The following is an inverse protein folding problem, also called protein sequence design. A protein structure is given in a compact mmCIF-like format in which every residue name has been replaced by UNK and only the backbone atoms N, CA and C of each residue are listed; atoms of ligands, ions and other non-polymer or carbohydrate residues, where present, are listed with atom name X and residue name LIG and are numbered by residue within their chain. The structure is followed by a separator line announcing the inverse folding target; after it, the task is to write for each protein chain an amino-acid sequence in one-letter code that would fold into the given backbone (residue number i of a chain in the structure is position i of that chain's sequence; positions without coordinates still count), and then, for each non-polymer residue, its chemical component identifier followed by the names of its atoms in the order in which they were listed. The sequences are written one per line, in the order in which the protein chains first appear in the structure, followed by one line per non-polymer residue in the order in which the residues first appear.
data_IF_335791796207
#
_entry.id   IF_335791796207
#
_cell.length_a   1.000
_cell.length_b   1.000
_cell.length_c   1.000
_cell.angle_alpha   90.00
_cell.angle_beta   90.00
_cell.angle_gamma   90.00
#
_symmetry.space_group_name_H-M   'P 1'
#
loop_
_entity.id
_entity.type
_entity.pdbx_description
1 polymer ?
#
# COMPACT_ATOMS: atom_id res chain seq x y z
N UNK A 1 26.01 28.13 32.35
CA UNK A 1 25.40 27.10 31.79
C UNK A 1 24.54 27.34 30.25
N UNK A 2 25.06 27.12 29.14
CA UNK A 2 24.51 27.16 28.23
C UNK A 2 23.51 26.46 28.02
N UNK A 3 22.25 26.73 27.66
CA UNK A 3 21.35 25.57 27.23
C UNK A 3 21.70 24.71 26.71
N UNK A 4 21.08 23.54 26.31
CA UNK A 4 21.56 22.79 24.86
C UNK A 4 20.68 23.21 24.14
N UNK A 5 21.56 23.22 22.95
CA UNK A 5 21.08 23.79 22.08
C UNK A 5 20.12 22.88 21.16
N UNK A 6 18.91 23.13 21.09
CA UNK A 6 18.06 22.19 20.47
C UNK A 6 18.46 21.66 19.30
N UNK A 7 18.59 20.10 19.18
CA UNK A 7 19.03 19.74 17.64
C UNK A 7 18.12 19.97 16.77
N UNK A 8 18.42 20.83 15.33
CA UNK A 8 17.38 21.17 14.34
C UNK A 8 16.33 19.73 14.15
N UNK A 9 15.17 20.60 14.42
CA UNK A 9 14.04 19.97 13.85
C UNK A 9 13.77 19.31 12.34
N UNK A 10 14.02 18.20 12.00
CA UNK A 10 13.62 17.31 10.82
C UNK A 10 12.71 18.29 9.93
N UNK A 11 12.74 19.17 9.19
CA UNK A 11 12.20 19.88 8.47
C UNK A 11 11.06 18.54 7.69
N UNK A 12 9.70 18.57 7.95
CA UNK A 12 8.82 17.94 7.47
C UNK A 12 8.35 17.48 5.95
N UNK A 13 9.09 18.08 5.41
CA UNK A 13 9.00 18.24 4.01
C UNK A 13 10.39 17.82 3.41
N UNK A 14 11.46 17.85 3.97
CA UNK A 14 12.73 17.17 3.59
C UNK A 14 12.97 15.76 3.90
N UNK A 15 11.85 15.17 4.41
CA UNK A 15 12.18 13.69 5.32
C UNK A 15 11.30 12.68 4.58
N UNK A 16 11.68 11.51 4.35
CA UNK A 16 11.13 10.33 3.43
C UNK A 16 10.09 9.46 4.84
N UNK A 17 8.96 9.70 4.78
CA UNK A 17 7.71 8.44 5.55
C UNK A 17 8.72 6.87 5.40
N UNK A 18 9.08 6.47 6.35
CA UNK A 18 9.17 5.30 6.56
C UNK A 18 7.84 4.36 7.68
N UNK A 19 7.80 3.20 6.69
CA UNK A 19 6.96 2.54 7.65
C UNK A 19 7.63 1.39 7.92
N UNK A 20 7.48 0.88 9.29
CA UNK A 20 8.27 -0.31 10.32
C UNK A 20 6.80 -1.68 10.32
N UNK A 21 6.72 -3.16 9.97
CA UNK A 21 5.90 -3.67 10.50
C UNK A 21 6.05 -4.52 11.33
N UNK A 22 5.47 -4.61 12.34
CA UNK A 22 5.58 -5.60 13.74
C UNK A 22 4.72 -6.16 14.09
N UNK A 23 4.72 -6.85 15.04
CA UNK A 23 3.62 -8.17 15.80
C UNK A 23 3.37 -7.63 17.33
N UNK A 24 2.42 -7.28 17.79
CA UNK A 24 2.02 -7.20 19.12
C UNK A 24 1.27 -8.32 19.59
N UNK A 25 1.87 -8.66 21.06
CA UNK A 25 1.66 -9.50 21.63
C UNK A 25 0.95 -9.16 22.95
N UNK A 26 -0.61 -8.55 23.13
CA UNK A 26 -1.07 -7.99 24.36
C UNK A 26 -1.24 -8.74 25.51
N UNK A 27 -0.86 -8.48 26.80
CA UNK A 27 -0.76 -9.27 27.74
C UNK A 27 -1.20 -8.74 29.27
N UNK A 28 -1.46 -7.48 29.77
CA UNK A 28 -2.19 -6.70 30.75
C UNK A 28 -3.29 -5.80 30.23
N UNK A 29 -4.44 -6.62 30.40
CA UNK A 29 -5.78 -5.95 30.20
C UNK A 29 -5.92 -5.15 31.29
N UNK A 30 -7.19 -3.85 31.09
CA UNK A 30 -7.87 -3.74 32.21
C UNK A 30 -9.28 -4.34 32.59
N UNK A 31 -8.81 -4.56 33.94
CA UNK A 31 -10.01 -6.04 34.53
C UNK A 31 -11.09 -5.37 34.38
N UNK A 32 -11.27 -3.91 34.39
CA UNK A 32 -13.22 -3.85 33.95
C UNK A 32 -13.38 -3.69 32.55
N UNK A 33 -14.29 -3.85 32.51
CA UNK A 33 -15.46 -3.67 30.82
C UNK A 33 -16.24 -2.53 31.09
N UNK A 34 -16.75 -1.62 30.11
CA UNK A 34 -17.97 -1.24 30.32
C UNK A 34 -19.12 -1.24 29.85
N UNK A 35 -19.96 -1.17 30.73
CA UNK A 35 -20.97 -1.59 30.90
C UNK A 35 -22.31 -1.04 29.55
N UNK A 36 -21.77 0.07 29.23
CA UNK A 36 -22.24 0.89 28.34
C UNK A 36 -21.80 0.52 27.05
N UNK A 37 -20.75 0.28 26.55
CA UNK A 37 -20.13 0.05 25.30
C UNK A 37 -19.44 -1.20 24.93
N UNK A 38 -19.02 -2.17 25.84
CA UNK A 38 -18.67 -3.46 25.48
C UNK A 38 -19.93 -4.07 24.93
N UNK A 39 -19.22 -5.16 24.37
CA UNK A 39 -21.13 -6.10 23.77
C UNK A 39 -20.36 -7.43 24.26
N UNK A 40 -21.05 -8.27 24.74
CA UNK A 40 -20.71 -9.77 25.05
C UNK A 40 -19.53 -9.90 25.34
N UNK A 41 -18.80 -10.71 24.83
CA UNK A 41 -17.14 -11.03 25.54
C UNK A 41 -16.36 -10.24 25.11
N UNK A 42 -16.44 -9.42 24.24
CA UNK A 42 -15.18 -8.37 24.07
C UNK A 42 -14.77 -7.74 24.95
N UNK A 43 -13.18 -8.10 24.74
CA UNK A 43 -12.25 -7.45 25.83
C UNK A 43 -12.21 -6.03 25.62
N UNK A 44 -11.48 -5.25 26.48
CA UNK A 44 -11.66 -3.48 26.10
C UNK A 44 -10.68 -3.42 25.06
N UNK A 45 -9.82 -4.11 24.60
CA UNK A 45 -8.99 -3.34 23.39
C UNK A 45 -9.74 -3.39 22.24
N UNK A 46 -10.47 -4.64 22.27
CA UNK A 46 -11.34 -5.10 21.42
C UNK A 46 -12.77 -4.46 21.19
N UNK A 47 -13.20 -3.42 22.17
CA UNK A 47 -14.30 -2.91 22.31
C UNK A 47 -13.93 -1.03 21.71
N UNK A 48 -12.77 -0.91 22.07
CA UNK A 48 -11.77 0.99 21.45
C UNK A 48 -11.78 0.72 20.01
N UNK A 49 -11.21 -0.61 19.83
CA UNK A 49 -11.14 -1.17 17.93
C UNK A 49 -12.25 -0.76 17.42
N UNK A 50 -13.54 -1.32 17.60
CA UNK A 50 -14.93 -1.21 17.51
C UNK A 50 -15.38 0.20 17.59
N UNK A 51 -14.83 0.89 18.29
CA UNK A 51 -15.69 1.83 18.52
C UNK A 51 -15.28 3.07 17.57
N UNK A 52 -13.60 2.95 17.82
CA UNK A 52 -12.79 3.49 16.55
C UNK A 52 -13.20 3.67 14.95
N UNK A 53 -13.50 2.05 14.80
CA UNK A 53 -14.16 2.04 13.12
C UNK A 53 -15.40 2.46 13.04
N UNK A 54 -16.43 2.42 14.05
CA UNK A 54 -17.71 2.73 14.14
C UNK A 54 -17.83 4.76 14.13
N UNK A 55 -16.88 5.08 14.27
CA UNK A 55 -16.62 6.37 14.01
C UNK A 55 -15.68 6.92 13.25
N UNK A 56 -15.19 6.30 12.66
CA UNK A 56 -14.43 6.40 11.32
C UNK A 56 -15.73 6.31 9.99
N UNK A 57 -16.58 4.89 10.61
CA UNK A 57 -17.58 5.03 9.32
C UNK A 57 -18.80 5.69 9.69
N UNK A 58 -19.00 6.84 10.81
CA UNK A 58 -20.22 7.42 10.41
C UNK A 58 -19.47 8.65 10.38
N UNK A 59 -18.33 9.41 11.07
CA UNK A 59 -17.97 10.61 10.09
C UNK A 59 -17.14 10.82 8.92
N UNK A 60 -17.04 9.09 8.10
CA UNK A 60 -17.71 8.91 6.59
C UNK A 60 -18.24 9.35 5.64
N UNK A 61 -19.76 9.23 6.50
CA UNK A 61 -21.29 9.57 6.23
C UNK A 61 -21.21 11.30 5.71
N UNK A 62 -20.54 11.43 7.34
CA UNK A 62 -21.39 13.18 8.26
C UNK A 62 -20.29 13.65 6.97
N UNK A 63 -19.01 13.45 6.83
CA UNK A 63 -18.14 14.45 6.13
C UNK A 63 -18.67 14.94 4.54
N UNK A 64 -19.58 14.07 3.98
CA UNK A 64 -19.73 13.75 2.59
C UNK A 64 -21.14 14.59 2.48
N UNK A 65 -21.94 14.93 3.75
CA UNK A 65 -22.57 15.48 4.11
C UNK A 65 -22.48 17.05 4.50
N UNK A 66 -20.81 17.46 4.41
CA UNK A 66 -20.74 18.87 4.45
C UNK A 66 -20.09 18.69 6.00
N UNK A 67 -20.28 18.07 7.05
CA UNK A 67 -20.36 18.53 8.25
C UNK A 67 -18.97 18.90 8.88
N UNK A 68 -18.57 20.28 9.41
CA UNK A 68 -16.79 20.07 9.67
C UNK A 68 -16.85 19.55 10.88
N UNK A 69 -15.31 19.35 10.78
CA UNK A 69 -14.44 18.49 11.78
C UNK A 69 -14.68 19.00 13.09
N UNK A 70 -15.09 20.08 13.46
CA UNK A 70 -15.06 20.46 14.87
C UNK A 70 -16.56 19.82 15.73
N UNK A 71 -17.17 19.94 14.58
CA UNK A 71 -18.78 19.29 15.03
C UNK A 71 -18.89 17.69 15.70
N UNK A 72 -18.07 17.20 14.82
CA UNK A 72 -18.03 15.77 14.33
C UNK A 72 -17.13 15.11 15.67
N UNK A 73 -16.06 16.06 15.71
CA UNK A 73 -14.87 15.49 17.26
C UNK A 73 -16.07 15.54 18.16
N UNK A 74 -16.80 16.81 18.54
CA UNK A 74 -17.69 16.72 19.87
C UNK A 74 -18.77 15.78 19.83
N UNK A 75 -19.64 15.89 18.84
CA UNK A 75 -20.58 14.78 18.48
C UNK A 75 -19.90 13.07 18.55
N UNK A 76 -18.97 13.33 18.04
CA UNK A 76 -18.05 11.55 17.75
C UNK A 76 -17.90 10.94 19.53
N UNK A 77 -17.09 11.82 20.03
CA UNK A 77 -16.70 11.72 21.57
C UNK A 77 -17.87 11.08 22.18
N UNK A 78 -19.24 11.68 22.47
CA UNK A 78 -20.13 11.66 23.22
C UNK A 78 -20.97 9.97 22.46
N UNK A 79 -20.92 9.98 20.98
CA UNK A 79 -21.58 8.35 20.28
C UNK A 79 -20.77 7.51 20.91
N UNK A 80 -19.36 7.70 20.74
CA UNK A 80 -18.19 6.97 20.36
C UNK A 80 -17.72 6.18 21.82
N UNK A 81 -17.72 7.55 22.98
CA UNK A 81 -16.85 6.80 24.26
C UNK A 81 -15.91 6.92 23.79
N UNK A 82 -15.13 7.39 22.63
CA UNK A 82 -13.44 7.14 22.91
C UNK A 82 -13.07 8.93 22.96
N UNK A 83 -11.81 9.15 23.12
CA UNK A 83 -11.04 10.01 23.42
C UNK A 83 -11.26 11.21 21.99
N UNK A 84 -11.17 12.57 22.41
CA UNK A 84 -10.72 13.60 21.24
C UNK A 84 -9.70 12.99 20.70
N UNK A 85 -8.86 12.66 20.15
CA UNK A 85 -7.41 11.90 19.44
C UNK A 85 -7.98 11.14 18.76
N UNK A 86 -8.42 10.01 19.15
CA UNK A 86 -8.97 8.48 18.54
C UNK A 86 -10.27 9.20 17.65
N UNK A 87 -11.62 10.21 17.78
CA UNK A 87 -12.44 10.60 17.81
C UNK A 87 -11.56 11.29 16.04
N UNK A 88 -10.64 12.29 16.52
CA UNK A 88 -10.28 13.14 15.40
C UNK A 88 -9.42 12.54 14.53
N UNK A 89 -8.84 10.99 14.61
CA UNK A 89 -7.64 10.35 13.83
C UNK A 89 -8.80 9.28 13.37
N UNK A 90 -10.36 9.30 14.01
CA UNK A 90 -11.23 8.53 12.87
C UNK A 90 -11.56 9.01 11.68
N UNK A 91 -11.94 10.83 11.70
CA UNK A 91 -12.41 11.61 11.03
C UNK A 91 -11.26 11.62 10.16
N UNK A 92 -10.43 12.00 10.57
CA UNK A 92 -9.17 11.82 9.37
C UNK A 92 -9.34 10.62 8.71
N UNK A 93 -8.90 9.50 9.14
CA UNK A 93 -9.38 8.22 8.44
C UNK A 93 -10.05 8.25 7.43
N UNK A 94 -11.62 8.74 7.84
CA UNK A 94 -12.98 8.76 7.13
C UNK A 94 -12.22 10.29 5.77
N UNK A 95 -12.09 11.00 5.98
CA UNK A 95 -11.78 12.06 5.03
C UNK A 95 -10.52 11.53 3.65
N UNK A 96 -9.72 10.79 4.95
CA UNK A 96 -8.67 10.52 3.73
C UNK A 96 -8.58 9.33 2.74
N UNK A 97 -9.86 8.53 2.96
CA UNK A 97 -10.81 7.65 2.36
C UNK A 97 -11.14 8.59 0.95
N UNK A 98 -12.32 9.39 1.55
CA UNK A 98 -13.00 10.45 0.45
C UNK A 98 -11.72 10.86 -0.30
N UNK A 99 -10.88 11.29 -0.10
CA UNK A 99 -9.89 12.16 -0.74
C UNK A 99 -9.74 10.90 -1.98
N UNK A 100 -9.01 9.63 -1.81
CA UNK A 100 -8.47 8.85 -2.21
C UNK A 100 -9.80 8.25 -3.79
N UNK A 101 -10.87 8.24 -2.81
CA UNK A 101 -11.88 8.06 -3.90
C UNK A 101 -12.16 8.77 -4.92
N UNK A 102 -11.70 10.53 -4.87
CA UNK A 102 -12.28 11.41 -5.77
C UNK A 102 -11.03 11.21 -6.89
N UNK A 103 -9.57 10.78 -5.97
CA UNK A 103 -8.55 10.97 -6.83
C UNK A 103 -8.78 9.87 -8.16
N UNK A 104 -8.82 8.43 -7.17
CA UNK A 104 -9.30 7.31 -7.89
C UNK A 104 -10.80 7.64 -9.00
N UNK A 105 -11.58 8.59 -8.69
CA UNK A 105 -12.68 8.62 -9.80
C UNK A 105 -12.39 8.79 -11.03
N UNK A 106 -11.66 10.14 -11.20
CA UNK A 106 -10.65 10.40 -12.60
C UNK A 106 -10.00 9.57 -13.34
N UNK A 107 -9.76 8.85 -12.79
CA UNK A 107 -8.59 7.48 -13.61
C UNK A 107 -9.36 6.63 -13.52
N UNK A 108 -10.40 6.19 -13.04
CA UNK A 108 -11.41 4.86 -13.31
C UNK A 108 -12.50 5.20 -14.60
N UNK A 109 -12.94 6.78 -14.39
CA UNK A 109 -13.40 7.09 -16.06
C UNK A 109 -12.58 7.22 -17.28
N UNK A 110 -11.39 7.61 -16.84
CA UNK A 110 -10.51 7.10 -18.10
C UNK A 110 -10.20 5.71 -18.31
N UNK A 111 -9.95 5.03 -17.70
CA UNK A 111 -9.32 3.66 -17.78
C UNK A 111 -10.94 2.96 -18.38
N UNK A 112 -12.51 3.31 -17.76
CA UNK A 112 -13.33 2.71 -17.67
C UNK A 112 -13.75 2.83 -19.46
N UNK A 113 -13.46 4.26 -19.91
CA UNK A 113 -13.56 4.98 -21.18
C UNK A 113 -12.69 4.29 -22.66
N UNK A 114 -11.59 4.09 -21.96
CA UNK A 114 -10.36 3.16 -23.05
C UNK A 114 -10.96 1.67 -22.78
N UNK A 115 -11.55 1.11 -22.01
CA UNK A 115 -12.09 -0.19 -21.83
C UNK A 115 -13.18 -0.36 -22.77
N UNK A 116 -14.03 0.69 -22.90
CA UNK A 116 -15.47 1.07 -23.34
C UNK A 116 -14.65 1.03 -25.51
N UNK A 117 -14.15 1.58 -25.52
CA UNK A 117 -13.70 2.17 -26.98
C UNK A 117 -13.46 0.82 -27.15
N UNK A 118 -12.21 -0.02 -27.03
CA UNK A 118 -11.58 -0.98 -27.16
C UNK A 118 -12.65 -2.55 -27.34
N UNK A 119 -13.56 -2.16 -26.00
CA UNK A 119 -14.66 -3.57 -26.50
C UNK A 119 -15.45 -2.68 -27.50
N UNK A 120 -16.08 -2.10 -27.62
CA UNK A 120 -16.59 -1.10 -28.95
C UNK A 120 -15.99 -1.93 -30.73
N UNK A 121 -14.41 -1.87 -30.78
CA UNK A 121 -13.74 -2.18 -31.60
C UNK A 121 -13.36 -3.89 -31.73
N UNK A 122 -13.72 -4.59 -30.73
CA UNK A 122 -13.95 -6.14 -30.71
C UNK A 122 -15.35 -6.39 -30.58
N UNK A 123 -16.15 -5.47 -30.32
CA UNK A 123 -17.83 -6.07 -30.88
C UNK A 123 -18.35 -5.55 -32.78
N UNK A 124 -17.52 -4.80 -33.19
CA UNK A 124 -17.34 -4.29 -34.77
C UNK A 124 -16.60 -5.58 -35.23
N UNK A 125 -15.49 -5.85 -35.03
CA UNK A 125 -14.95 -7.11 -35.33
C UNK A 125 -16.03 -8.55 -35.69
N UNK A 126 -16.29 -8.69 -34.31
CA UNK A 126 -17.09 -9.86 -34.02
C UNK A 126 -18.79 -9.83 -34.82
N UNK A 127 -19.21 -8.49 -35.46
CA UNK A 127 -20.36 -8.40 -36.13
C UNK A 127 -19.99 -8.82 -37.57
N UNK A 128 -18.77 -8.16 -38.23
CA UNK A 128 -17.98 -8.38 -39.07
C UNK A 128 -18.21 -10.20 -39.15
N UNK A 129 -17.41 -10.70 -38.72
CA UNK A 129 -17.25 -11.93 -38.75
C UNK A 129 -18.52 -12.82 -38.55
N UNK A 130 -19.50 -12.67 -37.86
CA UNK A 130 -21.15 -13.09 -37.95
C UNK A 130 -21.78 -12.59 -39.24
N UNK A 131 -21.78 -11.63 -39.66
CA UNK A 131 -21.76 -11.18 -41.22
C UNK A 131 -21.40 -11.90 -42.70
N UNK A 132 -19.65 -12.06 -42.37
CA UNK A 132 -19.34 -13.01 -43.45
C UNK A 132 -19.37 -14.77 -42.97
N UNK A 133 -20.03 -15.45 -41.61
CA UNK A 133 -20.01 -16.81 -41.01
C UNK A 133 -21.53 -17.17 -41.95
N UNK A 134 -22.53 -15.91 -41.80
CA UNK A 134 -23.78 -15.85 -42.51
C UNK A 134 -23.43 -16.28 -43.65
N UNK A 135 -23.11 -15.24 -44.27
CA UNK A 135 -22.64 -15.50 -46.14
C UNK A 135 -22.11 -16.87 -46.32
N UNK A 136 -21.47 -17.59 -45.60
CA UNK A 136 -20.52 -18.62 -46.12
C UNK A 136 -22.00 -20.03 -45.64
N UNK A 137 -22.50 -19.78 -44.88
CA UNK A 137 -23.94 -20.52 -44.81
C UNK A 137 -23.33 -21.67 -43.15
N UNK A 138 -22.39 -21.92 -43.12
CA UNK A 138 -22.13 -22.92 -41.94
C UNK A 138 -22.96 -23.01 -40.72
N UNK A 139 -23.76 -23.46 -40.15
CA UNK A 139 -24.52 -23.56 -38.72
C UNK A 139 -24.03 -22.82 -37.59
N UNK A 140 -22.78 -24.50 -37.60
CA UNK A 140 -21.87 -24.18 -36.36
C UNK A 140 -20.63 -22.83 -36.51
N UNK A 141 -20.88 -22.15 -37.62
CA UNK A 141 -20.14 -21.19 -37.14
C UNK A 141 -20.60 -19.66 -37.32
N UNK A 142 -22.22 -19.47 -37.66
CA UNK A 142 -22.90 -18.70 -37.07
C UNK A 142 -23.14 -18.55 -35.76
N UNK A 143 -23.49 -19.73 -35.70
CA UNK A 143 -24.08 -20.17 -33.68
C UNK A 143 -22.60 -19.72 -32.93
N UNK A 144 -21.77 -19.82 -33.38
CA UNK A 144 -20.54 -19.36 -32.66
C UNK A 144 -20.19 -18.30 -32.46
N UNK A 145 -20.38 -17.27 -33.65
CA UNK A 145 -20.29 -16.13 -33.87
C UNK A 145 -21.09 -15.38 -33.31
N UNK A 146 -22.74 -15.46 -33.18
CA UNK A 146 -24.27 -15.05 -32.40
C UNK A 146 -23.90 -14.67 -31.11
N UNK A 147 -23.33 -16.34 -30.45
CA UNK A 147 -22.87 -16.45 -28.64
C UNK A 147 -21.54 -15.07 -28.84
N UNK A 148 -20.50 -14.93 -29.11
CA UNK A 148 -19.68 -14.24 -29.43
C UNK A 148 -20.21 -12.26 -29.54
N UNK A 149 -21.04 -12.34 -30.26
CA UNK A 149 -21.52 -10.84 -30.77
C UNK A 149 -22.24 -10.32 -29.23
N UNK A 150 -23.12 -11.26 -28.88
CA UNK A 150 -24.13 -11.20 -27.96
C UNK A 150 -23.14 -11.33 -26.41
N UNK A 151 -22.34 -11.78 -26.17
CA UNK A 151 -21.23 -11.47 -24.90
C UNK A 151 -20.33 -10.05 -24.64
N UNK A 152 -20.11 -9.71 -26.67
CA UNK A 152 -19.40 -8.55 -26.44
C UNK A 152 -20.26 -7.36 -26.76
N UNK A 153 -21.66 -7.49 -26.78
CA UNK A 153 -22.66 -6.37 -26.51
C UNK A 153 -23.12 -6.48 -25.01
N UNK A 154 -23.17 -8.03 -24.39
CA UNK A 154 -23.23 -7.56 -22.92
C UNK A 154 -22.25 -6.52 -22.25
N UNK A 155 -20.88 -6.97 -22.72
CA UNK A 155 -19.52 -6.45 -21.99
C UNK A 155 -19.40 -4.59 -22.54
N UNK A 156 -19.97 -4.30 -23.74
CA UNK A 156 -20.22 -2.92 -23.92
C UNK A 156 -21.29 -2.17 -23.06
N UNK A 157 -22.29 -2.74 -23.09
CA UNK A 157 -23.79 -2.37 -22.27
C UNK A 157 -22.89 -2.36 -20.80
N UNK A 158 -22.55 -3.00 -20.18
CA UNK A 158 -21.79 -3.02 -18.84
C UNK A 158 -20.94 -1.69 -18.59
N UNK A 159 -20.00 -1.69 -19.58
CA UNK A 159 -18.95 -0.33 -19.59
C UNK A 159 -19.15 0.76 -19.44
N UNK A 160 -20.49 0.68 -20.50
CA UNK A 160 -21.22 2.12 -20.64
C UNK A 160 -21.90 2.35 -19.27
N UNK A 161 -22.98 1.79 -18.69
CA UNK A 161 -23.25 1.54 -17.68
C UNK A 161 -21.97 2.35 -16.34
N UNK A 162 -21.30 1.16 -15.78
CA UNK A 162 -20.17 1.82 -15.31
C UNK A 162 -19.56 3.18 -15.93
N UNK A 163 -19.24 3.38 -16.97
CA UNK A 163 -18.88 4.95 -16.79
C UNK A 163 -19.91 6.13 -16.64
N UNK A 164 -21.31 5.65 -17.42
CA UNK A 164 -22.16 6.89 -16.83
C UNK A 164 -22.75 6.63 -15.35
N UNK A 165 -21.96 5.95 -14.86
CA UNK A 165 -22.48 5.94 -13.40
C UNK A 165 -21.28 6.90 -12.24
N UNK A 166 -20.10 6.65 -13.16
CA UNK A 166 -18.57 7.49 -12.74
C UNK A 166 -19.05 8.38 -13.20
N UNK A 167 -19.70 9.27 -14.25
CA UNK A 167 -19.37 10.47 -14.73
C UNK A 167 -20.84 11.10 -14.23
N UNK A 168 -21.79 10.41 -13.44
CA UNK A 168 -22.57 10.83 -12.58
C UNK A 168 -22.04 11.55 -11.41
N UNK A 169 -21.72 10.41 -10.53
CA UNK A 169 -20.85 10.58 -9.29
C UNK A 169 -19.88 12.27 -9.73
N UNK A 170 -18.80 12.70 -11.07
CA UNK A 170 -18.30 13.36 -11.18
C UNK A 170 -18.75 14.62 -11.44
N UNK A 171 -19.62 14.90 -12.45
CA UNK A 171 -20.69 16.03 -12.08
C UNK A 171 -21.59 16.20 -11.29
N UNK A 172 -22.00 15.27 -9.91
CA UNK A 172 -22.79 15.88 -8.91
C UNK A 172 -21.61 16.05 -7.51
N UNK A 173 -20.25 16.12 -7.95
CA UNK A 173 -19.42 15.97 -7.16
C UNK A 173 -19.43 15.16 -5.80
N UNK A 174 -19.95 14.08 -6.30
CA UNK A 174 -20.36 12.85 -5.45
C UNK A 174 -19.22 11.59 -5.41
N UNK A 175 -18.84 10.73 -4.47
CA UNK A 175 -18.17 9.66 -4.75
C UNK A 175 -18.83 8.58 -4.85
N UNK A 176 -18.01 7.39 -5.74
CA UNK A 176 -18.90 6.20 -5.70
C UNK A 176 -19.03 5.29 -4.44
N UNK A 177 -19.60 4.52 -4.66
CA UNK A 177 -20.19 3.95 -2.79
C UNK A 177 -18.89 3.48 -2.33
N UNK A 178 -18.76 3.03 -1.27
CA UNK A 178 -17.48 2.55 -0.43
C UNK A 178 -17.92 1.31 0.57
N UNK A 179 -17.68 -0.05 0.71
CA UNK A 179 -18.01 -0.55 1.45
C UNK A 179 -16.73 -1.04 2.26
N UNK A 180 -17.49 -0.78 3.35
CA UNK A 180 -16.34 -0.70 4.70
C UNK A 180 -16.61 -2.73 4.66
N UNK A 181 -15.00 -3.03 5.24
CA UNK A 181 -14.87 -4.33 5.12
C UNK A 181 -14.47 -5.55 3.77
N UNK A 182 -14.68 -4.29 2.79
CA UNK A 182 -14.19 -4.97 1.70
C UNK A 182 -15.21 -5.45 0.78
N UNK A 183 -15.68 -4.76 -0.81
CA UNK A 183 -16.81 -5.15 -2.03
C UNK A 183 -16.32 -6.54 -1.92
N UNK A 184 -15.33 -7.17 -2.30
CA UNK A 184 -15.35 -8.59 -2.34
C UNK A 184 -15.99 -9.60 -1.72
N UNK A 185 -15.52 -9.28 -0.05
CA UNK A 185 -16.21 -9.91 1.41
C UNK A 185 -17.59 -10.03 0.77
N UNK A 186 -17.90 -8.83 0.86
CA UNK A 186 -19.51 -8.16 0.46
C UNK A 186 -20.25 -9.12 -0.56
N UNK A 187 -19.65 -9.29 -1.73
CA UNK A 187 -20.21 -9.89 -2.56
C UNK A 187 -20.64 -11.53 -2.34
N UNK A 188 -19.70 -12.04 -1.88
CA UNK A 188 -19.36 -13.29 -1.15
C UNK A 188 -20.70 -13.77 -0.17
N UNK A 189 -20.75 -12.71 0.76
CA UNK A 189 -22.25 -13.02 2.00
C UNK A 189 -23.48 -12.55 1.04
N UNK A 190 -23.76 -11.70 -0.07
CA UNK A 190 -25.15 -11.74 -0.72
C UNK A 190 -24.83 -13.33 -1.57
N UNK A 191 -23.75 -13.72 -1.72
CA UNK A 191 -24.28 -15.30 -2.25
C UNK A 191 -24.16 -16.49 -1.09
N UNK A 192 -24.22 -15.95 0.27
CA UNK A 192 -24.40 -17.19 1.26
C UNK A 192 -22.90 -18.20 1.31
N UNK A 193 -21.74 -17.07 0.96
CA UNK A 193 -20.28 -17.93 0.90
C UNK A 193 -19.30 -17.37 2.19
N UNK A 194 -19.97 -16.56 2.72
CA UNK A 194 -18.94 -15.83 3.96
C UNK A 194 -20.29 -15.17 4.50
N UNK A 195 -20.06 -15.76 6.26
CA UNK A 195 -20.77 -14.83 7.17
C UNK A 195 -20.84 -13.19 7.51
N UNK A 196 -22.16 -12.83 7.98
CA UNK A 196 -22.09 -11.28 8.21
C UNK A 196 -20.91 -11.57 9.78
N UNK A 197 -20.76 -12.02 10.12
CA UNK A 197 -19.37 -11.92 11.56
C UNK A 197 -18.30 -11.88 10.81
N UNK A 198 -17.71 -12.86 9.89
CA UNK A 198 -16.86 -12.83 8.79
C UNK A 198 -16.34 -11.06 8.19
N UNK A 199 -17.53 -10.43 8.12
CA UNK A 199 -17.76 -8.70 7.55
C UNK A 199 -17.62 -8.01 8.31
N UNK A 200 -18.00 -8.30 9.35
CA UNK A 200 -18.56 -7.26 10.92
C UNK A 200 -16.48 -7.60 11.09
N UNK A 201 -16.35 -8.65 12.09
CA UNK A 201 -14.41 -8.45 12.09
C UNK A 201 -13.89 -7.99 10.68
N UNK A 202 -13.95 -7.91 9.92
CA UNK A 202 -12.88 -7.38 8.59
C UNK A 202 -13.69 -5.30 8.57
N UNK A 203 -14.75 -4.83 9.22
CA UNK A 203 -15.05 -3.86 9.23
C UNK A 203 -14.00 -3.24 10.49
N UNK A 204 -13.81 -4.28 11.83
CA UNK A 204 -13.86 -3.56 12.87
C UNK A 204 -12.40 -4.04 13.82
N UNK A 205 -11.19 -3.98 12.11
CA UNK A 205 -10.10 -4.44 12.97
C UNK A 205 -8.73 -3.80 13.09
N UNK A 206 -9.30 -2.51 13.06
CA UNK A 206 -8.12 -1.38 12.83
C UNK A 206 -8.33 -0.61 13.51
N UNK A 207 -6.93 0.17 14.71
CA UNK A 207 -6.92 1.28 15.75
C UNK A 207 -6.00 2.33 14.83
N UNK A 208 -6.06 3.05 14.94
CA UNK A 208 -5.22 4.30 14.41
C UNK A 208 -4.81 5.11 15.19
N UNK A 209 -3.47 5.77 15.69
CA UNK A 209 -3.02 7.12 15.92
C UNK A 209 -2.08 7.48 15.59
N UNK A 210 -2.48 9.15 15.29
CA UNK A 210 -1.12 9.96 14.87
C UNK A 210 -0.44 10.55 15.77
N UNK A 211 1.31 10.46 15.96
CA UNK A 211 1.94 10.84 16.63
C UNK A 211 1.97 12.38 16.83
N UNK A 212 2.06 12.75 18.09
CA UNK A 212 2.07 14.28 18.41
C UNK A 212 3.37 15.03 19.03
N UNK A 213 4.16 15.65 18.15
CA UNK A 213 5.60 16.09 18.70
C UNK A 213 5.65 16.95 20.12
N UNK A 214 4.50 17.53 20.70
CA UNK A 214 4.62 18.26 21.75
C UNK A 214 3.98 17.25 22.79
N UNK A 215 3.71 16.06 22.69
CA UNK A 215 3.51 15.18 23.32
C UNK A 215 4.57 13.56 23.82
N UNK A 216 5.64 13.76 23.08
CA UNK A 216 6.38 13.16 22.68
C UNK A 216 6.60 10.72 21.96
N UNK A 217 6.04 11.79 20.95
CA UNK A 217 5.73 10.62 20.08
C UNK A 217 4.19 10.42 19.85
N UNK A 218 3.88 9.52 20.16
CA UNK A 218 2.48 8.83 20.35
C UNK A 218 1.54 8.45 21.71
N UNK A 219 0.59 9.54 21.84
CA UNK A 219 -0.38 9.39 23.00
C UNK A 219 -1.21 8.50 23.51
N UNK A 220 -1.49 8.00 22.37
CA UNK A 220 -2.85 7.15 22.18
C UNK A 220 -1.96 5.38 22.27
N UNK A 221 -1.13 5.76 21.06
CA UNK A 221 -0.67 4.15 21.06
C UNK A 221 0.80 4.32 21.28
N UNK A 222 1.39 4.28 22.18
CA UNK A 222 2.91 4.03 22.71
C UNK A 222 3.92 3.08 22.81
N UNK A 223 4.93 3.30 21.84
CA UNK A 223 5.99 2.21 21.93
C UNK A 223 7.11 2.72 23.40
N UNK A 224 7.42 1.88 23.49
CA UNK A 224 8.68 1.75 24.61
C UNK A 224 9.88 1.13 24.65
N UNK A 225 11.47 1.34 24.88
CA UNK A 225 11.86 0.20 24.59
C UNK A 225 12.74 -0.22 26.18
N UNK A 226 12.57 -1.05 26.76
CA UNK A 226 13.25 -1.26 28.23
C UNK A 226 14.03 -2.37 28.21
N UNK A 227 15.04 -2.80 28.73
CA UNK A 227 15.49 -4.00 29.34
C UNK A 227 15.99 -4.77 28.02
N UNK A 228 16.48 -4.42 26.95
CA UNK A 228 16.34 -4.62 25.82
C UNK A 228 15.38 -5.13 24.47
N UNK A 229 14.18 -4.76 25.45
CA UNK A 229 12.80 -4.82 24.95
C UNK A 229 12.10 -4.36 24.57
N UNK A 230 11.06 -4.28 22.81
CA UNK A 230 9.88 -3.34 23.01
C UNK A 230 8.86 -3.31 22.82
N UNK A 231 7.93 -2.72 24.05
CA UNK A 231 6.77 -2.68 24.22
C UNK A 231 6.00 -2.09 23.42
N UNK A 232 4.51 -2.14 23.75
CA UNK A 232 3.57 -1.48 23.11
C UNK A 232 2.37 -1.19 24.11
N UNK A 233 2.09 0.29 24.05
CA UNK A 233 0.55 0.26 25.12
C UNK A 233 -0.51 1.33 24.67
N UNK A 234 -1.49 0.85 24.35
CA UNK A 234 -2.97 0.96 23.80
C UNK A 234 -3.67 1.46 24.64
N UNK A 235 -4.17 3.15 24.68
CA UNK A 235 -4.86 3.79 25.76
C UNK A 235 -6.61 2.99 25.64
N UNK A 236 -7.08 3.15 26.45
CA UNK A 236 -8.59 2.22 26.16
C UNK A 236 -9.06 3.55 27.13
N UNK A 237 -9.80 4.35 25.92
CA UNK A 237 -10.56 6.12 26.39
C UNK A 237 -11.43 5.39 26.59
N UNK A 238 -12.47 4.85 25.90
CA UNK A 238 -13.85 4.39 26.32
C UNK A 238 -14.01 3.78 27.98
N UNK A 239 -13.31 3.58 28.45
CA UNK A 239 -13.25 3.22 30.36
C UNK A 239 -12.89 4.50 30.91
N UNK A 240 -12.91 5.82 30.62
CA UNK A 240 -12.07 7.07 31.24
C UNK A 240 -13.63 7.67 31.53
N UNK A 241 -13.72 7.77 32.70
CA UNK A 241 -14.99 8.47 33.67
C UNK A 241 -14.74 10.25 33.83
N UNK A 242 -15.66 10.95 34.00
CA UNK A 242 -15.93 12.18 34.26
C UNK A 242 -15.44 12.23 36.04
N UNK A 243 -14.34 12.74 36.44
CA UNK A 243 -13.96 12.26 37.69
C UNK A 243 -14.41 14.03 38.49
N UNK A 244 -14.58 14.76 37.48
CA UNK A 244 -15.29 15.86 37.79
C UNK A 244 -15.06 17.15 37.01
N UNK A 245 -15.10 18.49 37.03
CA UNK A 245 -15.68 19.65 36.69
C UNK A 245 -14.30 20.98 36.64
N UNK A 246 -13.95 21.47 35.37
CA UNK A 246 -12.94 22.53 35.93
C UNK A 246 -13.64 23.79 36.11
N UNK A 247 -13.14 24.91 36.43
CA UNK A 247 -13.73 25.91 36.33
C UNK A 247 -13.88 26.72 35.64
N UNK A 248 -13.84 26.12 34.12
CA UNK A 248 -14.17 26.66 33.38
C UNK A 248 -15.91 25.74 32.37
N UNK A 249 -16.16 24.94 33.63
CA UNK A 249 -17.38 24.20 33.29
C UNK A 249 -16.93 22.75 32.57
N UNK A 250 -15.65 22.57 32.09
CA UNK A 250 -15.13 21.57 31.22
C UNK A 250 -15.28 19.94 32.28
N UNK A 251 -15.53 19.03 31.41
CA UNK A 251 -15.42 17.62 32.06
C UNK A 251 -13.68 17.38 32.21
N UNK A 252 -13.40 17.24 33.41
CA UNK A 252 -11.93 16.54 33.85
C UNK A 252 -12.35 15.12 33.82
N UNK A 253 -11.16 14.23 33.08
CA UNK A 253 -11.55 12.65 32.91
C UNK A 253 -10.75 12.72 33.47
N UNK A 254 -10.64 11.29 34.21
CA UNK A 254 -9.55 10.30 34.91
C UNK A 254 -8.84 9.58 33.62
N UNK A 255 -7.84 9.29 34.28
CA UNK A 255 -6.75 8.84 33.21
C UNK A 255 -7.08 7.42 32.75
N UNK A 256 -7.01 7.51 31.51
CA UNK A 256 -7.16 6.35 30.33
C UNK A 256 -6.70 5.04 30.73
N UNK A 257 -7.12 4.02 31.50
CA UNK A 257 -6.39 2.94 31.55
C UNK A 257 -5.78 2.05 30.33
N UNK A 258 -4.43 1.36 29.89
CA UNK A 258 -3.89 1.31 29.37
C UNK A 258 -3.72 -0.65 28.99
N UNK A 259 -3.76 -1.41 27.79
CA UNK A 259 -3.34 -2.58 27.16
C UNK A 259 -1.86 -2.25 27.05
N UNK A 260 -1.56 -3.03 28.11
CA UNK A 260 0.33 -3.29 27.30
C UNK A 260 1.00 -4.78 27.14
N UNK A 261 2.28 -5.28 26.35
CA UNK A 261 2.48 -5.83 26.20
C UNK A 261 3.99 -5.82 25.15
N UNK A 262 4.00 -7.39 24.72
CA UNK A 262 5.65 -7.18 23.87
C UNK A 262 5.28 -6.52 22.95
N UNK A 263 6.47 -5.64 22.10
CA UNK A 263 6.75 -5.60 20.18
C UNK A 263 7.24 -6.44 19.47
N UNK A 264 7.16 -6.93 18.73
CA UNK A 264 8.09 -7.75 18.21
C UNK A 264 8.50 -6.28 16.68
N UNK A 265 9.59 -6.40 16.68
CA UNK A 265 9.57 -5.82 15.25
C UNK A 265 10.78 -6.77 15.15
N UNK A 266 11.16 -6.70 13.49
CA UNK A 266 12.10 -7.26 12.86
C UNK A 266 13.74 -6.69 13.10
N UNK A 267 14.95 -7.47 13.54
CA UNK A 267 15.82 -6.70 13.62
C UNK A 267 16.72 -5.89 12.87
N UNK A 268 16.29 -6.24 11.51
CA UNK A 268 16.90 -5.28 10.90
C UNK A 268 16.46 -3.63 10.97
N UNK A 269 14.59 -3.30 11.58
CA UNK A 269 14.23 -2.28 11.70
C UNK A 269 14.13 -1.49 12.98
N UNK A 270 15.38 -2.56 14.48
CA UNK A 270 15.07 -2.06 15.58
C UNK A 270 16.03 -0.88 15.92
N UNK A 271 17.32 -0.61 15.42
CA UNK A 271 17.79 0.50 15.47
C UNK A 271 17.51 2.12 15.12
N UNK A 272 16.25 2.00 13.92
CA UNK A 272 15.65 2.73 13.38
C UNK A 272 14.76 3.21 13.92
N UNK A 273 13.76 2.04 14.68
CA UNK A 273 13.17 2.12 15.68
C UNK A 273 13.44 3.36 17.04
N UNK A 274 14.16 2.72 17.67
CA UNK A 274 14.99 3.09 18.60
C UNK A 274 15.35 4.92 18.43
N UNK A 275 16.05 4.83 17.41
CA UNK A 275 16.49 5.98 16.76
C UNK A 275 15.38 7.05 17.02
N UNK A 276 14.47 6.56 16.40
CA UNK A 276 12.78 7.75 16.50
C UNK A 276 12.50 7.77 17.81
N UNK A 277 12.63 6.65 18.46
CA UNK A 277 12.26 7.16 19.92
C UNK A 277 12.79 8.31 20.87
N UNK A 278 14.19 7.92 20.75
CA UNK A 278 15.27 8.30 21.50
C UNK A 278 15.49 9.97 20.57
N UNK A 279 14.45 10.15 19.52
CA UNK A 279 14.85 11.73 19.18
C UNK A 279 13.52 12.44 19.08
N UNK A 280 12.56 11.58 19.88
CA UNK A 280 11.45 12.35 20.37
C UNK A 280 10.23 12.57 19.27
N UNK A 281 10.74 11.87 17.99
CA UNK A 281 9.99 12.29 16.62
C UNK A 281 8.59 12.03 16.95
N UNK A 282 7.60 12.59 16.33
CA UNK A 282 5.81 12.00 16.23
C UNK A 282 6.25 10.50 15.17
N UNK A 283 5.52 9.75 15.55
CA UNK A 283 5.02 7.91 14.71
C UNK A 283 3.70 8.04 14.82
N UNK A 284 3.29 7.56 13.91
CA UNK A 284 1.89 7.13 13.22
C UNK A 284 1.90 5.95 13.42
N UNK A 285 0.64 5.12 14.77
CA UNK A 285 0.60 3.55 14.81
C UNK A 285 -0.63 3.05 14.06
N UNK A 286 -0.84 1.95 13.56
CA UNK A 286 -1.79 1.62 12.63
C UNK A 286 -1.67 0.00 13.38
N UNK A 287 -2.80 -0.14 14.25
CA UNK A 287 -3.01 -1.62 14.84
C UNK A 287 -4.24 -2.64 14.27
N UNK A 288 -3.80 -3.74 13.60
CA UNK A 288 -4.29 -4.65 12.65
C UNK A 288 -4.69 -5.87 13.66
N UNK A 289 -5.52 -5.75 13.68
CA UNK A 289 -6.26 -7.24 14.11
C UNK A 289 -6.70 -8.29 12.93
N UNK A 290 -5.97 -9.27 13.06
CA UNK A 290 -5.40 -10.09 12.19
C UNK A 290 -7.25 -11.33 12.02
N UNK A 291 -7.42 -12.12 11.30
CA UNK A 291 -8.53 -13.33 11.48
C UNK A 291 -7.71 -14.33 12.24
N UNK A 292 -6.06 -14.27 12.36
CA UNK A 292 -5.90 -15.28 12.90
C UNK A 292 -5.74 -14.59 14.35
N UNK A 293 -6.65 -14.08 15.14
CA UNK A 293 -6.48 -13.47 15.99
C UNK A 293 -5.02 -12.55 16.75
N UNK A 294 -4.53 -12.58 16.23
CA UNK A 294 -3.18 -11.57 16.15
C UNK A 294 -3.31 -10.20 15.61
N UNK A 295 -1.99 -9.45 16.25
CA UNK A 295 -2.14 -7.60 15.95
C UNK A 295 -0.77 -7.58 15.27
N UNK A 296 -1.47 -7.19 14.13
CA UNK A 296 -0.06 -6.40 13.41
C UNK A 296 -0.06 -4.92 13.22
N UNK A 297 1.27 -4.32 13.58
CA UNK A 297 1.43 -3.22 13.70
C UNK A 297 2.78 -2.48 12.67
N UNK A 298 1.90 -1.28 12.53
CA UNK A 298 2.38 -0.56 11.35
C UNK A 298 3.09 0.58 12.08
N UNK A 299 4.22 1.21 12.05
CA UNK A 299 4.54 2.01 12.60
C UNK A 299 5.31 2.82 11.60
N UNK A 300 4.75 4.23 11.74
CA UNK A 300 5.34 4.93 10.78
C UNK A 300 5.92 6.72 11.01
N UNK A 301 6.77 7.05 10.85
CA UNK A 301 7.61 7.94 10.92
C UNK A 301 8.61 8.67 9.75
N UNK A 302 9.31 9.95 10.05
CA UNK A 302 9.73 10.62 9.34
C UNK A 302 11.40 10.14 9.88
N UNK A 303 12.15 10.01 8.25
CA UNK A 303 13.50 9.70 8.11
C UNK A 303 14.52 10.62 7.45
N UNK A 304 15.45 10.91 7.79
CA UNK A 304 15.92 11.63 6.98
C UNK A 304 16.54 11.14 5.64
N UNK A 305 16.29 12.07 4.28
CA UNK A 305 16.27 11.30 2.66
C UNK A 305 18.29 11.11 3.58
N UNK A 306 18.47 9.78 2.59
CA UNK A 306 19.94 9.72 2.56
C UNK A 306 20.58 10.56 1.53
N UNK A 307 21.48 10.61 1.85
CA UNK A 307 22.63 11.73 0.86
C UNK A 307 22.83 10.60 -0.31
N UNK A 308 22.37 11.14 -1.31
CA UNK A 308 22.90 10.74 -3.15
C UNK A 308 24.22 10.19 -2.97
N UNK A 309 24.40 8.71 -3.05
CA UNK A 309 25.30 7.72 -3.58
C UNK A 309 26.14 7.47 -4.91
N UNK A 310 25.39 8.02 -5.71
CA UNK A 310 25.43 7.62 -7.31
C UNK A 310 25.34 9.35 -7.63
N UNK A 311 26.15 9.56 -9.14
CA UNK A 311 26.22 10.78 -9.92
C UNK A 311 26.20 10.38 -10.83
N UNK A 312 25.26 11.44 -11.64
CA UNK A 312 25.01 11.25 -13.28
C UNK A 312 26.29 11.47 -14.32
N UNK A 313 27.40 12.08 -13.33
CA UNK A 313 28.48 12.38 -14.24
C UNK A 313 29.54 11.20 -14.50
N UNK A 314 29.06 10.03 -13.45
CA UNK A 314 29.68 8.89 -13.84
C UNK A 314 28.86 8.24 -15.15
N UNK A 315 27.50 8.55 -15.49
CA UNK A 315 26.74 8.13 -16.59
C UNK A 315 25.45 6.83 -15.65
N UNK A 316 25.10 5.79 -16.29
CA UNK A 316 23.83 5.52 -16.11
C UNK A 316 23.86 3.90 -15.74
N UNK A 317 23.05 2.97 -15.33
CA UNK A 317 22.83 1.91 -15.28
C UNK A 317 21.83 1.63 -16.08
N UNK A 318 21.32 1.40 -17.30
CA UNK A 318 20.52 1.27 -18.22
C UNK A 318 19.82 -0.01 -17.19
N UNK A 319 18.28 -0.27 -17.04
CA UNK A 319 17.54 -1.19 -16.97
C UNK A 319 16.62 -1.57 -17.59
N UNK A 320 16.69 -2.54 -18.45
CA UNK A 320 15.46 -3.43 -19.09
C UNK A 320 15.05 -4.47 -18.56
N UNK A 321 13.32 -4.38 -18.13
CA UNK A 321 12.85 -5.50 -17.21
C UNK A 321 12.39 -6.26 -18.19
N UNK A 322 12.65 -7.33 -17.86
CA UNK A 322 11.71 -9.30 -18.98
C UNK A 322 10.74 -10.07 -17.97
N UNK A 323 10.93 -10.97 -18.82
CA UNK A 323 9.54 -12.15 -17.97
C UNK A 323 9.90 -12.39 -16.99
N UNK A 324 11.12 -12.73 -17.17
CA UNK A 324 12.25 -13.79 -15.97
C UNK A 324 13.40 -13.24 -15.71
N UNK A 325 13.40 -11.52 -15.65
CA UNK A 325 14.49 -10.98 -15.09
C UNK A 325 14.81 -9.46 -15.30
N UNK A 326 16.12 -8.95 -15.59
CA UNK A 326 16.41 -7.78 -15.64
C UNK A 326 18.12 -7.76 -16.21
N UNK A 327 17.76 -6.81 -17.59
CA UNK A 327 19.22 -6.68 -17.92
C UNK A 327 19.34 -5.25 -17.50
N UNK A 328 20.47 -5.15 -17.49
CA UNK A 328 21.34 -4.14 -17.09
C UNK A 328 22.35 -3.88 -18.05
N UNK A 329 22.40 -2.44 -18.18
CA UNK A 329 23.41 -2.00 -19.14
C UNK A 329 24.73 -0.74 -18.44
N UNK A 330 25.75 -0.96 -18.39
CA UNK A 330 26.23 0.28 -18.26
C UNK A 330 26.87 1.00 -18.88
N UNK A 331 26.51 2.35 -18.72
CA UNK A 331 26.89 3.47 -19.83
C UNK A 331 27.65 4.30 -19.33
N UNK A 332 28.42 4.96 -19.95
CA UNK A 332 29.50 6.44 -19.50
C UNK A 332 28.88 7.69 -19.77
N UNK A 333 29.42 8.80 -19.09
CA UNK A 333 28.08 10.05 -19.04
C UNK A 333 28.07 10.49 -20.37
N UNK A 334 28.98 10.22 -21.80
CA UNK A 334 28.51 9.78 -23.14
C UNK A 334 27.08 9.24 -23.82
N UNK A 335 26.67 8.23 -23.03
CA UNK A 335 26.12 7.23 -22.94
C UNK A 335 26.48 6.02 -24.41
N UNK A 336 28.06 5.95 -24.24
CA UNK A 336 28.44 4.81 -24.81
C UNK A 336 28.73 3.68 -23.37
N UNK A 337 28.39 2.36 -24.28
CA UNK A 337 28.35 1.66 -22.93
C UNK A 337 29.78 1.19 -22.63
N UNK A 338 30.28 0.98 -21.30
CA UNK A 338 31.02 0.84 -20.68
C UNK A 338 31.35 -0.54 -19.92
N UNK A 339 32.54 -1.10 -20.54
CA UNK A 339 33.10 -2.55 -19.89
C UNK A 339 32.71 -2.74 -18.37
N UNK A 340 32.99 -3.90 -18.19
CA UNK A 340 32.72 -4.12 -16.43
C UNK A 340 34.42 -3.97 -15.93
N UNK A 341 34.39 -3.58 -14.60
CA UNK A 341 35.59 -4.00 -14.59
C UNK A 341 36.53 -5.10 -14.32
N UNK A 342 37.69 -5.16 -14.54
CA UNK A 342 37.77 -6.41 -14.55
C UNK A 342 37.86 -7.00 -12.72
N UNK A 343 37.76 -8.38 -12.78
CA UNK A 343 36.95 -8.97 -11.35
C UNK A 343 36.29 -8.94 -10.75
N UNK A 344 35.06 -8.17 -11.59
CA UNK A 344 33.77 -7.44 -11.54
C UNK A 344 32.73 -8.95 -10.96
N UNK A 345 32.38 -9.27 -9.62
CA UNK A 345 30.99 -10.20 -9.32
C UNK A 345 29.86 -9.33 -8.77
N UNK A 346 28.59 -9.56 -9.41
CA UNK A 346 27.35 -9.33 -9.65
C UNK A 346 27.16 -9.07 -7.75
N UNK A 347 27.03 -7.88 -7.35
CA UNK A 347 26.46 -8.47 -5.75
C UNK A 347 25.16 -9.01 -5.62
N UNK A 348 25.24 -10.10 -5.34
CA UNK A 348 23.98 -11.21 -4.88
C UNK A 348 23.93 -11.40 -3.44
N UNK A 349 22.64 -11.18 -2.94
CA UNK A 349 22.69 -11.46 -1.77
C UNK A 349 23.34 -13.19 -0.98
N UNK A 350 23.33 -13.22 -0.46
CA UNK A 350 24.01 -14.92 0.75
C UNK A 350 22.96 -16.02 0.29
N UNK A 351 21.70 -14.92 0.52
CA UNK A 351 20.41 -16.26 0.62
C UNK A 351 19.77 -16.89 -0.86
N UNK A 352 20.24 -16.30 -1.87
CA UNK A 352 19.80 -16.97 -3.19
C UNK A 352 20.05 -18.12 -4.09
N UNK A 353 21.47 -18.73 -3.31
CA UNK A 353 22.18 -20.27 -3.60
C UNK A 353 21.25 -21.10 -2.98
N UNK A 354 19.97 -20.81 -2.61
CA UNK A 354 19.39 -22.22 -1.54
C UNK A 354 18.64 -22.77 -3.20
N UNK A 355 18.60 -22.70 -3.51
CA UNK A 355 18.48 -24.01 -4.89
C UNK A 355 19.07 -23.60 -6.35
N UNK A 356 19.96 -24.45 -6.39
CA UNK A 356 20.55 -24.36 -8.11
C UNK A 356 19.55 -24.18 -9.48
N UNK A 357 20.44 -23.14 -10.04
CA UNK A 357 19.52 -22.60 -10.88
C UNK A 357 17.98 -21.42 -10.83
N UNK A 358 18.19 -20.57 -9.62
CA UNK A 358 17.48 -20.01 -9.03
C UNK A 358 17.90 -18.68 -9.73
N UNK A 359 19.04 -18.11 -9.84
CA UNK A 359 19.39 -17.09 -10.08
C UNK A 359 20.64 -17.58 -11.35
N UNK A 360 20.19 -16.86 -12.58
CA UNK A 360 21.32 -17.27 -13.19
C UNK A 360 22.22 -15.77 -13.57
N UNK A 361 22.90 -15.87 -13.78
CA UNK A 361 23.77 -14.65 -14.11
C UNK A 361 24.43 -14.37 -15.24
N UNK A 362 24.29 -14.02 -16.40
CA UNK A 362 24.94 -13.76 -17.79
C UNK A 362 26.00 -12.32 -17.75
N UNK A 363 26.96 -12.49 -17.59
CA UNK A 363 28.03 -11.34 -17.49
C UNK A 363 28.34 -11.14 -19.03
N UNK A 364 28.57 -9.98 -19.61
CA UNK A 364 29.07 -9.97 -21.29
C UNK A 364 29.84 -8.80 -20.76
N UNK A 365 31.55 -8.86 -21.03
CA UNK A 365 32.52 -8.03 -20.92
C UNK A 365 32.81 -6.66 -21.38
N UNK A 366 31.23 -6.34 -22.36
CA UNK A 366 31.26 -5.04 -23.19
C UNK A 366 30.08 -3.85 -22.09
N UNK A 367 29.70 -4.23 -20.65
CA UNK A 367 29.17 -3.95 -20.22
C UNK A 367 27.80 -3.90 -19.98
N UNK A 368 27.26 -5.37 -20.53
CA UNK A 368 25.96 -5.91 -20.40
C UNK A 368 26.13 -7.07 -19.35
N UNK A 369 25.01 -6.96 -18.44
CA UNK A 369 24.33 -8.20 -17.52
C UNK A 369 22.98 -8.11 -17.38
N UNK A 370 23.03 -9.53 -17.63
CA UNK A 370 21.54 -10.37 -17.40
C UNK A 370 21.23 -11.20 -16.31
N UNK A 371 20.47 -10.79 -15.57
CA UNK A 371 19.93 -11.53 -14.15
C UNK A 371 18.48 -11.91 -14.37
N UNK A 372 18.83 -13.76 -14.67
CA UNK A 372 17.37 -14.44 -14.87
C UNK A 372 16.68 -15.08 -13.39
N UNK A 373 16.07 -15.14 -13.25
CA UNK A 373 15.05 -15.76 -12.76
C UNK A 373 13.88 -16.10 -12.92
N UNK A 374 14.10 -17.13 -13.34
CA UNK A 374 12.80 -18.24 -14.36
C UNK A 374 11.50 -18.38 -13.08
N UNK A 375 11.88 -18.68 -12.31
CA UNK A 375 10.53 -18.67 -11.03
C UNK A 375 9.39 -16.95 -11.87
N UNK A 376 10.25 -15.86 -11.65
CA UNK A 376 9.25 -14.56 -11.83
C UNK A 376 8.11 -14.33 -12.90
N UNK A 377 8.48 -15.48 -13.42
CA UNK A 377 7.76 -15.54 -14.75
C UNK A 377 5.82 -16.32 -14.34
N UNK A 378 6.40 -17.46 -13.45
CA UNK A 378 4.94 -18.40 -13.14
C UNK A 378 4.55 -17.86 -11.38
N UNK A 379 5.83 -17.61 -10.50
CA UNK A 379 5.34 -17.26 -9.02
C UNK A 379 4.44 -16.76 -8.74
N UNK A 380 3.95 -16.88 -7.82
CA UNK A 380 2.95 -15.96 -7.01
C UNK A 380 2.58 -15.59 -5.65
N UNK A 381 2.15 -14.47 -4.96
CA UNK A 381 1.85 -14.31 -4.21
C UNK A 381 2.88 -13.91 -2.93
N UNK A 382 3.42 -14.38 -1.76
CA UNK A 382 4.36 -14.01 -0.84
C UNK A 382 5.61 -14.33 -1.74
N UNK A 383 6.22 -15.29 -2.72
CA UNK A 383 7.10 -15.94 -3.38
C UNK A 383 7.41 -14.86 -4.33
N UNK A 384 6.51 -14.00 -5.42
CA UNK A 384 6.83 -13.41 -6.36
C UNK A 384 7.24 -12.21 -5.44
N UNK A 385 6.78 -11.51 -4.50
CA UNK A 385 6.75 -10.27 -4.38
C UNK A 385 8.87 -10.66 -3.66
N UNK A 386 8.97 -11.93 -2.66
CA UNK A 386 10.05 -12.17 -2.14
C UNK A 386 11.26 -11.80 -3.46
N UNK A 387 11.16 -12.79 -4.88
CA UNK A 387 11.99 -12.61 -5.58
C UNK A 387 11.94 -11.33 -6.25
N UNK A 388 11.33 -10.21 -6.63
CA UNK A 388 10.98 -9.37 -6.68
C UNK A 388 12.13 -8.17 -5.92
N UNK A 389 12.22 -8.36 -4.44
CA UNK A 389 12.62 -7.72 -3.69
C UNK A 389 14.19 -8.00 -3.62
N UNK A 390 14.05 -9.21 -3.68
CA UNK A 390 16.10 -9.81 -4.31
C UNK A 390 16.41 -9.04 -5.45
N UNK A 391 15.83 -8.94 -6.47
CA UNK A 391 15.74 -8.91 -7.78
C UNK A 391 16.52 -7.04 -7.49
N UNK A 392 15.75 -6.37 -7.32
CA UNK A 392 15.89 -4.91 -6.85
C UNK A 392 16.78 -5.18 -6.01
N UNK A 393 17.17 -5.56 -5.34
CA UNK A 393 18.40 -5.48 -4.04
C UNK A 393 20.10 -5.23 -5.23
N UNK A 394 19.73 -6.55 -5.87
CA UNK A 394 20.90 -6.99 -6.53
C UNK A 394 21.40 -5.44 -7.42
N UNK A 395 20.20 -5.03 -8.13
CA UNK A 395 20.65 -4.06 -8.93
C UNK A 395 20.78 -2.62 -8.75
N UNK A 396 20.00 -2.14 -7.49
CA UNK A 396 20.56 -1.29 -6.48
C UNK A 396 21.59 -1.14 -6.03
N UNK A 397 22.85 -2.63 -5.94
CA UNK A 397 23.40 -3.31 -5.02
C UNK A 397 24.59 -2.81 -6.51
N UNK A 398 24.54 -3.01 -7.84
CA UNK A 398 25.13 -3.14 -8.72
C UNK A 398 25.34 -1.70 -9.14
N UNK A 399 24.47 -0.92 -9.10
CA UNK A 399 24.36 1.10 -8.86
C UNK A 399 25.45 1.10 -8.49
N UNK A 400 25.21 1.18 -6.68
CA UNK A 400 25.84 1.44 -6.13
C UNK A 400 27.12 1.25 -6.32
N UNK A 401 27.67 -0.20 -6.36
CA UNK A 401 28.73 -0.28 -6.69
C UNK A 401 30.05 0.40 -8.02
N UNK A 402 29.30 1.20 -8.61
CA UNK A 402 29.43 1.71 -9.72
C UNK A 402 29.31 3.14 -9.82
N UNK A 403 29.07 3.65 -8.32
CA UNK A 403 28.59 5.01 -8.33
C UNK A 403 27.17 5.53 -9.44
N UNK A 404 26.82 4.58 -9.98
CA UNK A 404 26.03 5.32 -10.92
C UNK A 404 24.49 5.04 -10.75
N UNK A 405 23.62 6.32 -10.93
CA UNK A 405 21.80 6.15 -11.04
C UNK A 405 21.39 4.86 -12.16
N UNK A 406 20.78 5.10 -11.76
CA UNK A 406 19.58 3.91 -12.40
C UNK A 406 18.87 4.63 -13.24
N UNK A 407 18.84 4.25 -14.61
CA UNK A 407 17.76 4.81 -15.75
C UNK A 407 16.81 3.43 -15.77
N UNK A 408 15.48 3.78 -15.94
CA UNK A 408 14.22 2.88 -16.06
C UNK A 408 13.35 3.27 -17.26
N UNK A 409 12.93 2.30 -18.40
CA UNK A 409 11.98 2.44 -18.87
C UNK A 409 10.66 3.00 -18.14
N UNK A 410 10.13 4.05 -18.59
CA UNK A 410 8.18 4.15 -17.91
C UNK A 410 7.43 3.23 -19.07
N UNK A 411 7.72 2.50 -18.73
CA UNK A 411 6.59 1.45 -19.23
C UNK A 411 5.15 1.04 -18.85
N UNK A 412 4.50 1.89 -19.90
CA UNK A 412 2.81 1.99 -19.54
C UNK A 412 2.02 0.51 -19.82
N UNK A 413 2.19 -0.22 -19.10
CA UNK A 413 1.64 -1.56 -19.37
C UNK A 413 0.13 -1.56 -18.58
N UNK A 414 -0.99 -1.07 -19.46
CA UNK A 414 -2.13 -0.94 -19.37
C UNK A 414 -2.56 -2.69 -19.87
N UNK A 415 -3.49 -3.22 -18.31
CA UNK A 415 -3.71 -4.89 -18.49
C UNK A 415 -4.24 -5.40 -19.64
N UNK A 416 -4.39 -5.24 -21.24
CA UNK A 416 -5.03 -5.29 -21.84
C UNK A 416 -3.98 -5.05 -23.69
N UNK A 417 -2.98 -4.32 -23.31
CA UNK A 417 -2.37 -4.31 -24.66
C UNK A 417 -1.24 -5.30 -25.37
N UNK A 418 -1.30 -6.52 -24.72
CA UNK A 418 -0.57 -7.88 -25.50
C UNK A 418 -1.53 -8.26 -26.07
N UNK A 419 -1.77 -8.64 -26.99
CA UNK A 419 -2.88 -9.41 -28.04
C UNK A 419 -2.02 -10.25 -29.07
N UNK A 420 -0.72 -11.14 -28.74
CA UNK A 420 0.01 -12.00 -29.38
C UNK A 420 -0.73 -13.46 -29.28
N UNK A 421 0.02 -14.36 -28.29
CA UNK A 421 -0.39 -15.70 -28.12
C UNK A 421 -1.10 -15.72 -26.52
N UNK A 422 -2.43 -16.68 -26.62
CA UNK A 422 -2.39 -16.77 -25.08
C UNK A 422 -1.35 -17.61 -23.79
N UNK A 423 -0.65 -17.71 -24.41
CA UNK A 423 0.61 -17.89 -23.39
C UNK A 423 1.38 -16.85 -23.16
N UNK A 424 1.40 -16.50 -24.03
CA UNK A 424 2.14 -15.21 -23.85
C UNK A 424 1.27 -13.80 -22.86
N UNK A 425 0.14 -13.87 -23.39
CA UNK A 425 -1.01 -12.86 -22.70
C UNK A 425 -1.50 -13.49 -21.29
N UNK A 426 -0.94 -14.74 -21.08
CA UNK A 426 -1.27 -15.12 -19.57
C UNK A 426 -0.07 -14.87 -18.80
N UNK A 427 1.13 -15.04 -19.78
CA UNK A 427 2.33 -14.98 -18.78
C UNK A 427 2.77 -13.14 -18.70
N UNK A 428 2.16 -12.51 -19.48
CA UNK A 428 2.45 -10.87 -19.18
C UNK A 428 1.29 -10.09 -18.88
N UNK A 429 -0.03 -10.67 -19.02
CA UNK A 429 -0.84 -10.66 -17.65
C UNK A 429 -0.36 -10.83 -16.11
N UNK A 430 0.04 -11.78 -16.01
CA UNK A 430 0.50 -11.95 -14.77
C UNK A 430 1.56 -11.19 -14.51
N UNK A 431 2.51 -10.51 -15.44
CA UNK A 431 3.68 -9.66 -15.42
C UNK A 431 3.71 -8.42 -14.16
N UNK A 432 5.03 -8.42 -13.42
CA UNK A 432 5.42 -7.65 -12.79
C UNK A 432 6.08 -6.60 -13.07
N UNK A 433 6.23 -6.26 -14.29
CA UNK A 433 6.75 -5.21 -14.55
C UNK A 433 6.58 -4.00 -13.53
N UNK A 434 5.83 -3.58 -13.21
CA UNK A 434 5.16 -2.03 -12.42
C UNK A 434 5.48 -2.59 -11.12
N UNK A 435 5.66 -3.88 -10.55
CA UNK A 435 6.01 -4.44 -9.53
C UNK A 435 7.73 -4.44 -9.20
N UNK A 436 8.52 -4.86 -10.26
CA UNK A 436 9.65 -4.58 -10.13
C UNK A 436 10.66 -3.43 -10.56
N UNK A 437 10.07 -2.40 -11.17
CA UNK A 437 10.23 -0.94 -11.43
C UNK A 437 10.21 -0.56 -9.54
N UNK A 438 8.95 -0.15 -9.30
CA UNK A 438 8.38 0.17 -8.40
C UNK A 438 9.58 -0.44 -7.14
N UNK A 439 9.60 -1.66 -6.71
CA UNK A 439 10.33 -2.01 -5.91
C UNK A 439 11.84 -1.91 -5.98
N UNK A 440 12.32 -1.51 -7.52
CA UNK A 440 13.65 -0.79 -7.57
C UNK A 440 13.64 1.00 -6.91
N UNK A 441 12.54 1.01 -7.45
CA UNK A 441 12.73 2.94 -7.21
C UNK A 441 12.19 2.92 -5.67
N UNK A 442 11.82 1.73 -5.08
CA UNK A 442 11.75 2.29 -3.62
C UNK A 442 13.00 2.02 -2.90
N UNK A 443 13.67 0.78 -3.02
CA UNK A 443 14.71 0.39 -2.62
C UNK A 443 16.16 1.76 -2.78
N UNK A 444 16.07 2.21 -4.48
CA UNK A 444 17.13 3.02 -4.48
C UNK A 444 16.77 4.27 -4.05
N UNK A 445 15.60 4.75 -3.81
CA UNK A 445 15.35 6.06 -2.54
C UNK A 445 15.59 6.09 -1.61
N UNK A 446 15.45 4.70 -0.61
CA UNK A 446 15.85 4.49 0.72
C UNK A 446 17.50 4.35 0.78
N UNK A 447 18.10 4.70 -0.53
CA UNK A 447 19.33 3.88 -0.40
C UNK A 447 20.67 5.09 -1.00
N UNK A 448 19.60 6.11 -1.34
CA UNK A 448 20.39 7.02 -1.97
C UNK A 448 20.76 6.97 -3.34
N UNK A 449 20.05 6.42 -4.12
CA UNK A 449 20.34 5.74 -5.25
C UNK A 449 19.90 6.60 -6.40
N UNK A 450 20.21 7.62 -7.03
CA UNK A 450 19.20 8.14 -8.21
C UNK A 450 18.35 7.34 -9.32
N UNK A 451 17.39 7.87 -9.49
CA UNK A 451 16.63 6.90 -10.48
C UNK A 451 15.50 7.87 -11.20
N UNK A 452 16.14 7.77 -12.76
CA UNK A 452 15.62 8.75 -13.78
C UNK A 452 14.87 7.50 -14.71
N UNK A 453 13.21 8.04 -14.28
CA UNK A 453 12.24 7.20 -16.04
C UNK A 453 12.77 7.78 -17.22
N UNK A 454 12.39 7.38 -18.08
CA UNK A 454 13.26 7.43 -19.51
C UNK A 454 11.86 6.78 -20.26
N UNK A 455 11.28 7.37 -21.29
CA UNK A 455 10.77 7.00 -21.97
C UNK A 455 10.92 6.02 -23.23
N UNK A 456 9.83 4.98 -23.35
CA UNK A 456 10.42 3.66 -23.52
C UNK A 456 9.75 3.83 -25.11
N UNK A 457 10.47 4.56 -26.04
CA UNK A 457 10.24 4.83 -27.68
C UNK A 457 11.25 4.92 -27.81
N UNK A 458 11.49 3.12 -28.80
CA UNK A 458 12.36 2.75 -29.53
C UNK A 458 13.33 1.98 -28.82
N UNK A 459 13.88 2.05 -27.46
CA UNK A 459 14.61 0.91 -27.05
C UNK A 459 14.66 -0.58 -27.40
#
# INVERSE_FOLDING_TARGET
MKKPKKKKTVNPEDGIKYTVCGEWFPESFPARRSLRWARGEEDPLTTEIRLFCSCERWAFNRLQEGRSREELKKEGQKIFGINSRFCDDAILKAGAIIESRRELLALEIEETGTKLARARKKLDRAEKDLAAAIKTGSPAKIEKAGRTVHGRKARVKRLKTKLDELKTHQNNGTIPTVVFGGRSLWKRICRGRATKEEWRSARQNRLYARGDETKGGNPNIKISYRSGEFALSVTVSHLSEQAGTDSRGRPVMTRAPRVTGKLWLPEKHRLKVWESLLSGAPYNVELIKGRDGRYRVHITFTVTAPEPVTSPNRGYLGMDTNPDGVALASVNYFGQPEPWPEGFEVPYPKALHKFAGEFQVTVQPNGFLYIKMPELAYSRGYRRTYLIGVLAKVVVDTAKAFDKPIALEDLDFGKDRLDTDRKFNRMAASFPFKKIIEAVMRRASREGVGVKPVRPAHT
#
